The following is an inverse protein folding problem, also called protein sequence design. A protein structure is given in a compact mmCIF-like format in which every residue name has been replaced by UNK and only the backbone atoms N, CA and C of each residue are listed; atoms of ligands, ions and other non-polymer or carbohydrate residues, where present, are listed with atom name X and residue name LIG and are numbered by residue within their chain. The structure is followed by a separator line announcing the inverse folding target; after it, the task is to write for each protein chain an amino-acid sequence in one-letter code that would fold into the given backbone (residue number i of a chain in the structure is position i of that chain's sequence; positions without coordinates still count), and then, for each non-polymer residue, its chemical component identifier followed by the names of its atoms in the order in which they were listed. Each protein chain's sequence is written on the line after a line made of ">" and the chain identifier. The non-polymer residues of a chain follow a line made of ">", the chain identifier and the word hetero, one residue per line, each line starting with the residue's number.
data_IF_515853066501
#
_entry.id   IF_515853066501
#
_cell.length_a   1.000
_cell.length_b   1.000
_cell.length_c   1.000
_cell.angle_alpha   90.00
_cell.angle_beta   90.00
_cell.angle_gamma   90.00
#
_symmetry.space_group_name_H-M   'P 1'
#
loop_
_entity.id
_entity.type
_entity.pdbx_description
1 polymer ?
#
# COMPACT_ATOMS: atom_id res chain seq x y z
N UNK A 1 -23.98 -27.95 0.90
CA UNK A 1 -24.57 -26.68 0.29
C UNK A 1 -25.00 -26.42 -0.11
N UNK A 2 -26.23 -25.78 0.18
CA UNK A 2 -27.33 -25.09 -0.81
C UNK A 2 -26.60 -24.21 -2.15
N UNK A 3 -27.03 -24.29 -3.47
CA UNK A 3 -26.24 -23.78 -4.28
C UNK A 3 -26.55 -21.82 -3.93
N UNK A 4 -25.72 -21.14 -3.72
CA UNK A 4 -25.84 -19.74 -3.12
C UNK A 4 -26.79 -19.42 -4.88
N UNK A 5 -27.37 -18.64 -4.77
CA UNK A 5 -28.28 -17.74 -5.79
C UNK A 5 -27.00 -16.75 -5.99
N UNK A 6 -26.87 -16.65 -7.38
CA UNK A 6 -26.01 -15.26 -7.54
C UNK A 6 -26.21 -14.18 -7.55
N UNK A 7 -26.15 -13.02 -7.20
CA UNK A 7 -26.50 -12.28 -7.23
C UNK A 7 -26.61 -11.31 -7.99
N UNK A 8 -27.35 -10.62 -8.81
CA UNK A 8 -28.57 -9.82 -9.87
C UNK A 8 -27.92 -8.69 -9.62
N UNK A 9 -28.01 -7.78 -11.02
CA UNK A 9 -26.80 -6.41 -11.60
C UNK A 9 -28.13 -5.47 -10.71
N UNK A 10 -28.85 -5.71 -10.18
CA UNK A 10 -29.81 -4.87 -9.58
C UNK A 10 -29.39 -4.98 -7.70
N UNK A 11 -29.31 -5.93 -7.17
CA UNK A 11 -28.67 -5.92 -5.90
C UNK A 11 -27.21 -6.08 -5.70
N UNK A 12 -26.23 -6.36 -6.57
CA UNK A 12 -24.88 -5.45 -7.37
C UNK A 12 -24.89 -4.12 -6.89
N UNK A 13 -25.76 -3.10 -7.83
CA UNK A 13 -25.82 -2.10 -7.67
C UNK A 13 -26.57 -1.01 -6.50
N UNK A 14 -27.38 -2.27 -6.19
CA UNK A 14 -27.81 -1.56 -4.86
C UNK A 14 -26.61 -1.41 -3.68
N UNK A 15 -25.54 -2.61 -3.26
CA UNK A 15 -24.39 -2.71 -2.72
C UNK A 15 -23.89 -1.40 -3.16
N UNK A 16 -23.40 -1.16 -4.25
CA UNK A 16 -22.69 -0.25 -4.76
C UNK A 16 -22.68 0.89 -4.28
N UNK A 17 -24.22 1.08 -4.76
CA UNK A 17 -25.00 2.76 -3.98
C UNK A 17 -24.64 2.53 -2.12
N UNK A 18 -24.77 1.52 -1.50
CA UNK A 18 -24.97 1.89 -0.21
C UNK A 18 -23.38 2.06 0.26
N UNK A 19 -22.39 1.27 -0.21
CA UNK A 19 -20.91 1.91 -0.21
C UNK A 19 -20.54 3.00 -0.71
N UNK A 20 -21.09 3.79 -1.73
CA UNK A 20 -21.25 5.21 -1.89
C UNK A 20 -21.55 6.01 -0.63
N UNK A 21 -22.94 5.60 -0.49
CA UNK A 21 -23.27 6.76 0.68
C UNK A 21 -22.13 6.82 2.03
N UNK A 22 -22.17 5.58 2.60
CA UNK A 22 -21.19 5.57 3.72
C UNK A 22 -19.64 5.66 3.38
N UNK A 23 -19.92 6.26 2.51
CA UNK A 23 -17.90 6.76 2.22
C UNK A 23 -18.38 8.32 1.67
N UNK A 24 -19.18 8.72 1.40
CA UNK A 24 -19.65 10.24 1.50
C UNK A 24 -19.75 10.75 2.63
N UNK A 25 -20.34 10.06 3.80
CA UNK A 25 -20.73 10.38 5.32
C UNK A 25 -19.22 10.38 6.12
N UNK A 26 -18.36 9.09 5.50
CA UNK A 26 -17.48 9.95 5.84
C UNK A 26 -16.26 10.62 6.04
N UNK A 27 -16.38 11.04 4.48
CA UNK A 27 -15.37 12.05 3.26
C UNK A 27 -15.23 13.29 4.24
N UNK A 28 -13.87 13.89 4.37
CA UNK A 28 -13.49 15.25 5.19
C UNK A 28 -14.21 15.76 3.91
N UNK A 29 -14.68 17.87 4.68
CA UNK A 29 -15.13 18.80 3.73
C UNK A 29 -14.59 19.04 2.18
N UNK A 30 -12.80 19.10 2.03
CA UNK A 30 -12.17 19.82 1.45
C UNK A 30 -11.64 18.44 0.20
N UNK A 31 -12.67 17.23 0.01
CA UNK A 31 -12.37 16.22 -1.12
C UNK A 31 -12.56 16.47 -2.46
N UNK A 32 -11.86 16.41 -3.59
CA UNK A 32 -12.34 15.77 -5.03
C UNK A 32 -12.41 15.07 -5.21
N UNK A 33 -11.85 13.63 -5.04
CA UNK A 33 -12.35 12.23 -5.01
C UNK A 33 -12.09 11.44 -3.51
N UNK A 34 -12.25 10.28 -3.60
CA UNK A 34 -11.99 9.50 -2.83
C UNK A 34 -11.98 7.89 -3.15
N UNK A 35 -10.65 6.90 -3.31
CA UNK A 35 -10.08 5.70 -3.36
C UNK A 35 -10.19 4.87 -1.99
N UNK A 36 -11.26 4.03 -2.58
CA UNK A 36 -11.43 2.82 -1.49
C UNK A 36 -10.66 1.55 -2.67
N UNK A 37 -9.74 1.32 -1.10
CA UNK A 37 -9.13 -0.52 -1.73
C UNK A 37 -10.05 -1.30 -0.75
N UNK A 38 -10.36 -2.45 -1.10
CA UNK A 38 -10.96 -3.65 -0.07
C UNK A 38 -9.98 -4.69 -1.01
N UNK A 39 -9.03 -5.46 0.01
CA UNK A 39 -8.99 -6.60 -0.42
C UNK A 39 -9.43 -7.51 0.45
N UNK A 40 -10.26 -9.14 0.06
CA UNK A 40 -10.57 -9.76 1.11
C UNK A 40 -9.90 -11.30 0.71
N UNK A 41 -10.50 -12.19 1.87
CA UNK A 41 -10.30 -13.58 2.07
C UNK A 41 -11.54 -14.18 2.92
N UNK A 42 -12.12 -14.90 3.25
CA UNK A 42 -13.53 -15.80 4.06
C UNK A 42 -12.77 -15.20 5.52
N UNK A 43 -11.66 -15.18 6.03
CA UNK A 43 -11.62 -15.00 7.17
C UNK A 43 -10.11 -14.00 7.60
N UNK A 44 -10.10 -12.89 6.90
CA UNK A 44 -9.46 -11.27 6.95
C UNK A 44 -10.13 -10.48 5.80
N UNK A 45 -10.02 -9.62 6.01
CA UNK A 45 -10.09 -8.01 5.07
C UNK A 45 -9.12 -7.02 5.20
N UNK A 46 -8.65 -6.34 4.42
CA UNK A 46 -7.96 -4.92 4.53
C UNK A 46 -8.73 -4.15 3.78
N UNK A 47 -9.12 -2.80 4.32
CA UNK A 47 -9.66 -1.60 3.72
C UNK A 47 -8.78 -0.52 3.67
N UNK A 48 -8.40 0.02 2.71
CA UNK A 48 -7.83 1.33 2.59
C UNK A 48 -8.93 2.81 2.22
N UNK A 49 -8.58 3.81 2.46
CA UNK A 49 -9.56 4.52 2.03
C UNK A 49 -8.95 5.89 2.39
N UNK A 50 -9.04 6.52 0.87
CA UNK A 50 -7.86 7.69 0.55
C UNK A 50 -8.96 9.01 0.28
N UNK A 51 -8.44 10.27 0.81
CA UNK A 51 -9.15 11.42 -0.19
C UNK A 51 -8.30 12.01 -0.44
N UNK A 52 -8.59 12.69 -2.47
CA UNK A 52 -7.82 13.82 -2.68
C UNK A 52 -8.15 14.71 -2.11
N UNK A 53 -7.54 15.42 -2.64
CA UNK A 53 -7.92 17.46 -2.32
C UNK A 53 -7.83 17.91 -3.93
N UNK A 54 -8.09 19.26 -3.78
CA UNK A 54 -7.94 20.15 -4.99
C UNK A 54 -6.73 20.35 -5.16
N UNK A 55 -5.48 20.38 -4.15
CA UNK A 55 -3.94 20.72 -4.38
C UNK A 55 -3.33 19.32 -4.70
N UNK A 56 -3.82 18.16 -5.02
CA UNK A 56 -3.53 16.83 -5.39
C UNK A 56 -2.78 15.92 -4.10
N UNK A 57 -2.90 16.66 -2.61
CA UNK A 57 -2.83 16.18 -1.71
C UNK A 57 -3.59 15.07 -1.45
N UNK A 58 -3.06 13.52 -0.89
CA UNK A 58 -3.98 12.20 -0.84
C UNK A 58 -3.82 12.30 0.92
N UNK A 59 -5.05 12.73 1.53
CA UNK A 59 -5.28 12.22 2.79
C UNK A 59 -6.13 10.47 3.14
N UNK A 60 -5.70 9.58 4.07
CA UNK A 60 -5.97 8.75 4.56
C UNK A 60 -7.21 8.87 5.87
N UNK A 61 -8.44 8.10 5.53
CA UNK A 61 -9.21 8.20 6.25
C UNK A 61 -9.87 6.55 6.79
N UNK A 62 -10.39 6.92 8.05
CA UNK A 62 -11.42 6.15 9.18
C UNK A 62 -11.91 5.29 7.81
N UNK A 63 -12.02 4.09 7.51
CA UNK A 63 -13.10 3.06 6.42
C UNK A 63 -14.38 2.69 7.64
N UNK A 64 -15.63 3.56 7.03
CA UNK A 64 -17.04 3.32 7.80
C UNK A 64 -17.01 1.35 7.97
N UNK A 65 -17.14 1.03 8.86
CA UNK A 65 -17.29 -0.36 9.35
C UNK A 65 -18.42 -1.11 8.56
N UNK A 66 -19.00 -0.28 8.46
CA UNK A 66 -20.42 -0.88 7.49
C UNK A 66 -20.37 -1.18 6.05
N UNK A 67 -19.05 -0.86 5.51
CA UNK A 67 -17.98 -1.51 4.33
C UNK A 67 -18.29 -3.17 3.95
N UNK A 68 -18.09 -3.43 5.61
CA UNK A 68 -17.05 -4.64 5.33
C UNK A 68 -18.37 -5.74 4.61
N UNK A 69 -20.14 -5.66 5.68
CA UNK A 69 -20.82 -6.06 5.07
C UNK A 69 -21.19 -6.56 3.88
N UNK A 70 -21.06 -5.30 2.83
CA UNK A 70 -21.77 -5.17 1.61
C UNK A 70 -20.61 -6.02 0.91
N UNK A 71 -19.21 -5.75 1.22
CA UNK A 71 -18.41 -6.41 0.59
C UNK A 71 -18.06 -7.75 0.31
N UNK A 72 -18.72 -8.13 1.36
CA UNK A 72 -18.31 -10.00 2.11
C UNK A 72 -19.91 -9.98 1.21
N UNK A 73 -21.27 -9.86 1.06
CA UNK A 73 -22.09 -9.99 0.18
C UNK A 73 -21.71 -9.78 -1.34
N UNK A 74 -20.51 -8.84 -1.96
CA UNK A 74 -20.66 -8.77 -3.22
C UNK A 74 -19.38 -10.21 -3.42
N UNK A 75 -18.63 -10.34 -2.51
CA UNK A 75 -18.05 -11.70 -2.73
C UNK A 75 -18.81 -12.96 -3.21
N UNK A 76 -19.40 -13.07 -2.16
CA UNK A 76 -20.47 -13.82 -2.13
C UNK A 76 -21.38 -14.63 -3.17
N UNK A 77 -21.79 -13.12 -3.66
CA UNK A 77 -23.05 -13.34 -4.54
C UNK A 77 -22.48 -13.09 -5.87
N UNK A 78 -20.88 -12.60 -6.26
CA UNK A 78 -20.19 -12.52 -7.37
C UNK A 78 -19.69 -13.71 -7.28
N UNK A 79 -19.74 -14.73 -6.77
CA UNK A 79 -18.87 -15.97 -6.99
C UNK A 79 -19.47 -17.08 -7.83
N UNK A 80 -19.10 -17.65 -8.74
CA UNK A 80 -19.04 -18.98 -9.71
C UNK A 80 -18.74 -20.18 -9.72
N UNK A 81 -18.90 -20.95 -9.83
CA UNK A 81 -18.67 -22.51 -9.65
C UNK A 81 -17.77 -22.35 -11.02
N UNK A 82 -16.06 -22.78 -10.22
CA UNK A 82 -14.94 -23.58 -10.84
C UNK A 82 -14.10 -21.72 -11.36
N UNK A 83 -14.79 -20.37 -11.36
CA UNK A 83 -13.83 -19.40 -11.62
C UNK A 83 -14.08 -18.66 -10.23
N UNK A 84 -13.80 -18.94 -9.02
CA UNK A 84 -14.43 -18.10 -7.54
C UNK A 84 -14.67 -17.00 -7.56
N UNK A 85 -14.70 -16.31 -7.03
CA UNK A 85 -15.19 -14.97 -6.57
C UNK A 85 -14.01 -13.98 -6.73
N UNK A 86 -13.69 -12.29 -6.75
CA UNK A 86 -12.87 -11.76 -6.60
C UNK A 86 -11.81 -11.54 -5.33
N UNK A 87 -10.86 -11.12 -5.41
CA UNK A 87 -9.67 -10.80 -4.19
C UNK A 87 -9.45 -9.26 -3.81
N UNK A 88 -9.57 -8.58 -4.62
CA UNK A 88 -9.39 -7.20 -4.68
C UNK A 88 -10.75 -6.01 -5.40
N UNK A 89 -11.57 -5.06 -4.73
CA UNK A 89 -12.04 -4.49 -5.22
C UNK A 89 -11.65 -2.67 -5.09
N UNK A 90 -11.39 -1.85 -6.56
CA UNK A 90 -11.26 -1.02 -6.34
C UNK A 90 -12.19 0.23 -6.56
N UNK A 91 -12.19 0.97 -5.55
CA UNK A 91 -13.85 1.63 -5.89
C UNK A 91 -13.66 3.18 -5.60
N UNK A 92 -13.92 3.96 -6.67
CA UNK A 92 -13.10 5.62 -7.09
C UNK A 92 -14.69 5.98 -7.04
N UNK A 93 -15.07 7.05 -6.13
CA UNK A 93 -16.37 8.06 -5.72
C UNK A 93 -15.18 9.20 -6.37
N UNK A 94 -16.18 10.48 -7.00
CA UNK A 94 -15.96 11.97 -8.04
C UNK A 94 -17.41 12.81 -7.23
N UNK A 95 -16.70 13.85 -7.03
CA UNK A 95 -17.75 14.85 -6.82
C UNK A 95 -18.86 14.61 -8.15
N UNK A 96 -20.32 14.84 -8.51
CA UNK A 96 -20.93 15.00 -6.85
C UNK A 96 -21.68 13.74 -6.66
N UNK A 97 -21.42 12.15 -7.22
CA UNK A 97 -21.39 11.36 -6.56
C UNK A 97 -21.25 10.33 -7.64
N UNK A 98 -20.35 10.27 -8.50
CA UNK A 98 -20.47 9.31 -9.79
C UNK A 98 -19.20 8.51 -8.98
N UNK A 99 -19.37 7.26 -9.65
CA UNK A 99 -18.18 6.24 -8.51
C UNK A 99 -17.89 5.37 -10.20
N UNK A 100 -16.83 4.75 -9.84
CA UNK A 100 -16.08 3.36 -10.97
C UNK A 100 -15.86 2.64 -9.77
N UNK A 101 -16.10 1.36 -10.21
CA UNK A 101 -16.00 0.21 -9.39
C UNK A 101 -14.76 -0.92 -10.42
N UNK A 102 -13.99 -1.84 -9.90
CA UNK A 102 -13.15 -2.72 -10.51
C UNK A 102 -12.60 -3.77 -10.15
N UNK A 103 -13.15 -4.84 -10.39
CA UNK A 103 -12.57 -5.77 -9.49
C UNK A 103 -11.71 -7.04 -9.72
N UNK A 104 -10.08 -7.11 -8.95
CA UNK A 104 -9.18 -7.83 -9.60
C UNK A 104 -9.47 -9.58 -9.05
N UNK A 105 -9.16 -10.28 -9.97
CA UNK A 105 -9.33 -11.84 -9.48
C UNK A 105 -8.06 -12.42 -9.73
N UNK A 106 -6.86 -11.53 -10.18
CA UNK A 106 -5.66 -12.50 -10.67
C UNK A 106 -4.75 -12.15 -9.98
N UNK A 107 -4.38 -10.92 -9.41
CA UNK A 107 -3.18 -10.62 -8.70
C UNK A 107 -3.56 -10.91 -7.42
N UNK A 108 -2.21 -10.95 -6.33
CA UNK A 108 -2.44 -11.45 -5.30
C UNK A 108 -2.65 -10.09 -4.04
N UNK A 109 -3.74 -10.36 -3.56
CA UNK A 109 -4.66 -9.30 -2.73
C UNK A 109 -3.43 -9.08 -1.49
N UNK A 110 -3.10 -7.29 -1.22
CA UNK A 110 -2.44 -7.22 -0.66
C UNK A 110 -3.16 -7.21 0.96
N UNK A 111 -2.71 -7.23 2.22
CA UNK A 111 -3.44 -7.15 3.32
C UNK A 111 -1.87 -6.81 4.24
N UNK A 112 -2.10 -5.84 5.23
CA UNK A 112 -1.25 -4.66 6.21
C UNK A 112 -0.41 -5.67 6.90
N UNK A 113 -0.39 -6.92 7.43
CA UNK A 113 0.50 -8.01 7.40
C UNK A 113 0.28 -8.79 6.85
N UNK A 114 1.01 -9.69 6.27
CA UNK A 114 1.35 -10.92 5.36
C UNK A 114 0.22 -12.33 5.99
N UNK A 115 -0.78 -12.99 5.48
CA UNK A 115 -1.20 -13.94 5.36
C UNK A 115 -0.70 -15.57 5.57
N UNK A 116 -1.00 -16.36 6.30
CA UNK A 116 -0.59 -17.60 5.76
C UNK A 116 -1.22 -18.39 4.90
N UNK A 117 -0.85 -19.34 4.05
CA UNK A 117 -0.91 -20.33 3.44
C UNK A 117 -2.44 -21.17 3.18
N UNK A 118 -2.94 -21.33 4.86
CA UNK A 118 -4.39 -21.48 5.25
C UNK A 118 -5.43 -20.76 5.19
N UNK A 119 -5.02 -19.65 5.41
CA UNK A 119 -6.14 -17.90 4.98
C UNK A 119 -6.09 -18.15 3.62
N UNK A 120 -5.52 -18.29 2.44
CA UNK A 120 -5.94 -18.88 1.16
C UNK A 120 -6.26 -20.10 0.75
N UNK A 121 -5.78 -20.79 1.40
CA UNK A 121 -6.78 -22.30 1.55
C UNK A 121 -8.08 -22.38 1.51
N UNK A 122 -8.30 -21.89 2.60
CA UNK A 122 -9.40 -21.34 3.32
C UNK A 122 -10.74 -20.32 2.81
N UNK A 123 -10.27 -19.92 1.71
CA UNK A 123 -10.71 -18.54 0.64
C UNK A 123 -10.93 -19.69 -0.57
N UNK A 124 -10.24 -20.36 -0.99
CA UNK A 124 -10.26 -21.56 -2.27
C UNK A 124 -11.49 -22.24 -1.82
N UNK A 125 -11.45 -23.01 -0.88
CA UNK A 125 -12.34 -23.91 -0.56
C UNK A 125 -13.53 -23.04 -0.26
N UNK A 126 -13.81 -22.17 0.44
CA UNK A 126 -15.02 -21.24 0.27
C UNK A 126 -15.37 -20.44 -1.45
N UNK A 127 -14.64 -20.13 -1.73
CA UNK A 127 -14.77 -20.12 -3.61
C UNK A 127 -13.96 -20.95 -4.72
N UNK A 128 -14.37 -21.87 -5.09
CA UNK A 128 -13.72 -22.89 -5.49
C UNK A 128 -13.19 -22.68 -6.88
N UNK A 129 -12.18 -22.61 -7.29
CA UNK A 129 -11.40 -22.24 -8.70
C UNK A 129 -11.14 -23.87 -9.49
N UNK A 130 -11.40 -23.51 -10.41
CA UNK A 130 -10.68 -24.96 -11.43
C UNK A 130 -9.09 -24.49 -11.73
N UNK A 131 -8.54 -25.38 -11.86
CA UNK A 131 -6.96 -25.48 -12.33
C UNK A 131 -6.50 -24.20 -13.51
N UNK A 132 -7.68 -24.00 -14.05
CA UNK A 132 -7.00 -22.86 -15.42
C UNK A 132 -7.77 -21.39 -14.96
N UNK A 133 -8.17 -20.87 -13.76
CA UNK A 133 -8.39 -19.91 -12.94
C UNK A 133 -7.64 -19.86 -11.67
N UNK A 134 -6.84 -20.73 -11.48
CA UNK A 134 -5.90 -20.14 -10.80
C UNK A 134 -4.52 -19.51 -10.91
N UNK A 135 -4.52 -18.30 -10.69
CA UNK A 135 -3.00 -17.23 -10.34
C UNK A 135 -2.15 -18.22 -10.24
N UNK A 136 -0.88 -17.72 -11.10
CA UNK A 136 0.51 -18.21 -11.02
C UNK A 136 0.90 -18.41 -9.11
N UNK A 137 0.74 -16.81 -8.57
CA UNK A 137 1.18 -16.75 -7.17
C UNK A 137 0.33 -17.99 -6.24
N UNK A 138 -0.88 -18.03 -6.67
CA UNK A 138 -1.59 -18.98 -5.84
C UNK A 138 -1.45 -20.28 -5.95
N UNK A 139 -0.92 -21.07 -6.72
CA UNK A 139 0.02 -22.22 -7.13
C UNK A 139 1.25 -22.39 -6.01
N UNK A 140 1.74 -21.67 -6.67
CA UNK A 140 2.75 -21.31 -5.51
C UNK A 140 3.29 -21.43 -4.48
N UNK A 141 2.23 -20.82 -3.85
CA UNK A 141 1.65 -20.73 -2.19
C UNK A 141 1.36 -21.97 -1.88
N UNK A 142 -0.01 -22.48 -2.53
CA UNK A 142 -0.18 -24.11 -2.45
C UNK A 142 0.48 -25.17 -2.49
N UNK A 143 1.62 -25.22 -3.53
CA UNK A 143 3.00 -26.15 -3.61
C UNK A 143 4.01 -25.87 -2.59
N UNK A 144 3.99 -24.84 -1.67
CA UNK A 144 5.28 -24.62 -0.67
C UNK A 144 4.88 -25.44 0.23
N UNK A 145 3.43 -26.15 0.28
CA UNK A 145 2.62 -26.70 1.55
C UNK A 145 3.00 -27.73 1.71
N UNK A 146 3.74 -28.49 0.49
CA UNK A 146 3.74 -29.64 -0.27
C UNK A 146 4.88 -30.40 0.70
N UNK A 147 5.89 -29.99 1.79
CA UNK A 147 6.81 -30.40 2.15
C UNK A 147 6.48 -32.07 3.11
N UNK A 148 6.61 -32.99 3.29
CA UNK A 148 6.03 -34.26 3.59
C UNK A 148 6.20 -34.17 4.76
N UNK A 149 5.18 -34.66 5.48
CA UNK A 149 4.52 -34.44 7.27
C UNK A 149 6.12 -35.57 8.20
N UNK A 150 7.31 -35.45 7.94
CA UNK A 150 8.30 -36.24 8.53
C UNK A 150 9.49 -35.06 8.96
N UNK A 151 9.15 -34.20 9.02
CA UNK A 151 10.44 -33.45 9.43
C UNK A 151 9.93 -32.85 11.25
N UNK A 152 10.50 -33.45 11.85
CA UNK A 152 10.43 -33.69 13.71
C UNK A 152 10.24 -31.92 14.36
N UNK A 153 9.57 -31.81 15.26
CA UNK A 153 9.23 -30.50 15.77
C UNK A 153 10.25 -29.52 15.92
N UNK A 154 11.57 -30.51 16.71
CA UNK A 154 12.92 -30.06 16.80
C UNK A 154 13.91 -29.70 15.90
N UNK A 155 13.94 -29.98 14.64
CA UNK A 155 14.76 -29.35 13.15
C UNK A 155 13.90 -28.63 12.47
N UNK A 156 12.74 -27.44 13.04
CA UNK A 156 11.95 -26.53 12.30
C UNK A 156 12.88 -25.34 13.46
N UNK A 157 13.40 -25.84 14.48
CA UNK A 157 14.51 -24.62 15.55
C UNK A 157 16.22 -24.60 14.65
N UNK A 158 16.29 -25.35 13.75
CA UNK A 158 17.47 -25.55 13.35
C UNK A 158 17.97 -25.43 11.76
N UNK A 159 17.01 -25.32 10.78
CA UNK A 159 16.90 -25.50 9.85
C UNK A 159 16.45 -23.62 9.72
N UNK A 160 17.38 -22.94 8.43
CA UNK A 160 17.92 -21.52 7.94
C UNK A 160 16.36 -21.40 6.80
N UNK A 161 15.44 -21.77 6.89
CA UNK A 161 14.48 -21.78 5.90
C UNK A 161 12.66 -21.75 6.74
N UNK A 162 11.63 -20.87 6.17
CA UNK A 162 11.69 -20.35 5.11
C UNK A 162 10.96 -19.22 5.23
N UNK A 163 11.07 -17.94 5.14
CA UNK A 163 9.96 -16.60 4.74
C UNK A 163 10.95 -15.86 3.91
N UNK A 164 10.89 -16.05 2.38
CA UNK A 164 11.97 -14.91 1.94
C UNK A 164 11.10 -14.04 0.99
N UNK A 165 9.65 -13.97 1.58
CA UNK A 165 8.94 -13.01 1.04
C UNK A 165 8.56 -12.16 2.20
N UNK A 166 8.83 -10.37 2.38
CA UNK A 166 8.98 -9.22 3.09
C UNK A 166 9.94 -9.00 4.25
N UNK A 167 11.08 -9.36 4.07
CA UNK A 167 12.37 -8.66 4.64
C UNK A 167 13.25 -8.53 3.51
N UNK A 168 13.16 -7.60 2.29
CA UNK A 168 14.50 -7.32 1.98
C UNK A 168 15.26 -6.10 3.03
N UNK A 169 16.33 -7.14 3.06
CA UNK A 169 17.43 -6.49 4.27
C UNK A 169 18.02 -5.25 3.86
N UNK A 170 17.93 -4.24 4.25
CA UNK A 170 18.50 -2.93 3.71
C UNK A 170 19.52 -2.97 2.62
N UNK A 171 19.40 -2.16 1.75
CA UNK A 171 20.82 -2.35 0.68
C UNK A 171 21.03 -3.46 0.21
N UNK A 172 20.08 -5.09 -0.28
CA UNK A 172 20.09 -5.88 -1.00
C UNK A 172 19.76 -6.42 -2.04
N UNK A 173 18.96 -4.87 -2.51
CA UNK A 173 18.42 -4.83 -3.98
C UNK A 173 19.40 -4.95 -4.95
N UNK A 174 19.27 -6.28 -6.02
CA UNK A 174 20.33 -5.86 -7.48
C UNK A 174 19.50 -4.86 -8.17
N UNK A 175 20.56 -4.42 -9.21
CA UNK A 175 19.70 -3.39 -9.98
C UNK A 175 18.43 -3.76 -11.27
N UNK A 176 18.65 -5.20 -11.06
CA UNK A 176 17.99 -5.55 -11.71
C UNK A 176 16.29 -6.00 -10.94
N UNK A 177 16.18 -6.24 -9.79
CA UNK A 177 15.24 -6.07 -8.76
C UNK A 177 14.59 -4.74 -8.36
N UNK A 178 16.02 -4.10 -8.62
CA UNK A 178 15.24 -2.32 -8.39
C UNK A 178 14.44 -1.87 -9.95
N UNK A 179 14.92 -2.24 -11.13
CA UNK A 179 14.10 -1.99 -11.79
C UNK A 179 13.04 -2.91 -12.61
N UNK A 180 12.53 -4.33 -12.01
CA UNK A 180 11.65 -4.73 -11.42
C UNK A 180 10.40 -4.40 -10.64
N UNK A 181 10.91 -3.85 -9.53
CA UNK A 181 9.96 -2.72 -8.81
C UNK A 181 9.74 -1.83 -9.46
N UNK A 182 10.11 -0.79 -10.21
CA UNK A 182 10.10 0.12 -10.77
C UNK A 182 9.02 0.29 -11.77
N UNK A 183 9.42 -1.47 -12.67
CA UNK A 183 8.28 -1.42 -14.00
C UNK A 183 6.95 -1.90 -13.15
N UNK A 184 7.21 -2.80 -11.88
CA UNK A 184 5.42 -3.27 -11.04
C UNK A 184 5.06 -2.12 -10.40
N UNK A 185 5.95 -0.78 -10.35
CA UNK A 185 5.10 0.73 -9.82
C UNK A 185 4.51 0.98 -10.68
N UNK A 186 5.22 1.38 -11.97
CA UNK A 186 4.12 1.92 -13.04
C UNK A 186 3.05 1.46 -13.93
N UNK A 187 2.91 -0.36 -13.80
CA UNK A 187 2.26 -0.75 -13.93
C UNK A 187 1.05 -1.04 -12.98
N UNK A 188 1.20 -1.35 -11.93
CA UNK A 188 0.02 -0.89 -11.06
C UNK A 188 -0.81 0.03 -10.87
N UNK A 189 0.20 1.45 -11.20
CA UNK A 189 -0.26 2.87 -10.71
C UNK A 189 -1.04 2.98 -12.69
N UNK A 190 -0.38 2.66 -13.35
CA UNK A 190 -1.04 2.54 -14.78
C UNK A 190 -2.42 1.82 -14.67
N UNK A 191 -2.51 0.54 -14.32
CA UNK A 191 -3.92 -0.06 -14.09
C UNK A 191 -4.70 0.76 -13.18
N UNK A 192 -4.58 1.37 -12.50
CA UNK A 192 -5.34 2.37 -11.90
C UNK A 192 -5.84 3.65 -11.88
N UNK A 193 -5.29 3.88 -13.12
CA UNK A 193 -6.06 5.19 -13.97
C UNK A 193 -6.39 5.22 -14.84
N UNK A 194 -7.90 5.26 -14.78
CA UNK A 194 -9.14 5.24 -15.68
C UNK A 194 -9.22 6.35 -17.30
N UNK A 195 -9.40 5.93 -18.13
CA UNK A 195 -9.52 6.55 -19.47
C UNK A 195 -8.16 6.72 -20.01
N UNK A 196 -7.76 7.45 -21.14
CA UNK A 196 -6.88 7.67 -22.28
C UNK A 196 -5.77 8.60 -21.00
N UNK A 197 -4.75 8.95 -20.77
CA UNK A 197 -3.43 9.38 -20.44
C UNK A 197 -2.13 9.55 -21.59
N UNK A 198 -1.88 10.18 -21.26
CA UNK A 198 -0.42 10.50 -22.02
C UNK A 198 0.88 10.59 -21.30
N UNK A 199 0.89 11.05 -19.97
CA UNK A 199 1.99 10.90 -19.32
C UNK A 199 1.16 10.58 -17.69
N UNK A 200 1.99 10.06 -17.07
CA UNK A 200 1.44 9.83 -15.54
C UNK A 200 3.06 10.33 -14.70
N UNK A 201 2.80 11.42 -14.15
CA UNK A 201 4.24 11.70 -12.97
C UNK A 201 3.83 11.82 -11.11
N UNK A 202 4.51 10.80 -10.54
CA UNK A 202 4.94 10.11 -9.23
C UNK A 202 5.44 10.95 -8.89
N UNK A 203 4.89 12.12 -7.76
CA UNK A 203 6.19 12.59 -7.10
C UNK A 203 5.90 12.17 -5.70
N UNK A 204 7.22 11.58 -5.18
CA UNK A 204 7.32 10.61 -3.56
C UNK A 204 8.09 11.18 -3.07
N UNK A 205 7.65 11.45 -1.68
CA UNK A 205 8.97 12.14 -0.59
C UNK A 205 8.35 11.06 0.27
N UNK A 206 9.37 10.69 1.12
CA UNK A 206 9.14 9.55 2.29
C UNK A 206 10.49 9.90 3.24
N UNK A 207 9.90 9.19 4.69
CA UNK A 207 10.72 9.15 5.59
C UNK A 207 10.50 7.68 6.16
N UNK A 208 10.46 7.22 7.02
CA UNK A 208 10.31 5.80 7.96
C UNK A 208 8.90 6.25 8.52
N UNK A 209 7.75 5.51 7.97
CA UNK A 209 6.75 5.96 8.42
C UNK A 209 5.37 7.06 7.96
N UNK A 210 6.42 7.75 6.95
CA UNK A 210 5.72 9.53 6.83
C UNK A 210 6.13 9.58 5.29
N UNK A 211 5.29 9.60 4.32
CA UNK A 211 4.96 10.30 2.99
C UNK A 211 4.20 10.68 2.88
N UNK A 212 4.67 11.59 1.62
CA UNK A 212 3.76 12.44 0.35
C UNK A 212 3.62 12.36 -0.69
N UNK A 213 2.97 11.75 -1.74
CA UNK A 213 2.47 11.48 -3.09
C UNK A 213 1.52 11.79 -3.37
N UNK A 214 2.20 12.54 -4.85
CA UNK A 214 1.65 13.02 -6.01
C UNK A 214 1.56 12.55 -7.03
N UNK A 215 0.35 12.17 -7.48
CA UNK A 215 0.53 12.07 -9.12
C UNK A 215 -0.34 12.50 -10.02
N UNK A 216 -0.17 13.46 -10.86
CA UNK A 216 -0.10 14.19 -11.20
C UNK A 216 -0.44 13.00 -13.38
N UNK A 217 -1.79 13.04 -13.76
CA UNK A 217 -1.95 12.20 -14.72
C UNK A 217 -2.48 13.07 -15.77
N UNK A 218 -1.59 13.57 -16.83
CA UNK A 218 -2.06 14.40 -18.48
C UNK A 218 -2.68 14.10 -19.27
N UNK A 219 -3.40 14.48 -19.97
CA UNK A 219 -4.76 14.00 -20.63
C UNK A 219 -4.73 15.46 -21.59
N UNK A 220 -5.71 14.76 -22.37
CA UNK A 220 -5.46 15.71 -23.50
C UNK A 220 -6.19 17.06 -23.61
N UNK A 221 -7.42 17.14 -22.22
CA UNK A 221 -8.12 18.52 -21.82
C UNK A 221 -7.04 19.32 -20.66
N UNK A 222 -5.96 18.75 -19.98
CA UNK A 222 -5.14 18.86 -19.29
C UNK A 222 -4.23 18.01 -18.31
N UNK A 223 -4.07 18.57 -17.02
CA UNK A 223 -3.41 17.79 -16.03
C UNK A 223 -4.16 17.76 -14.88
N UNK A 224 -4.70 15.99 -14.44
CA UNK A 224 -5.50 16.27 -13.05
C UNK A 224 -4.49 15.42 -11.55
N UNK A 225 -4.72 15.38 -10.96
CA UNK A 225 -4.20 14.79 -9.97
C UNK A 225 -4.99 13.40 -9.38
N UNK A 226 -4.20 12.36 -9.15
CA UNK A 226 -4.90 11.21 -8.72
C UNK A 226 -4.09 10.83 -7.10
N UNK A 227 -5.04 9.12 -6.82
CA UNK A 227 -4.59 8.95 -5.95
C UNK A 227 -3.31 7.46 -6.41
N UNK A 228 -1.84 7.81 -5.48
CA UNK A 228 -1.27 6.22 -5.63
C UNK A 228 -2.19 5.13 -5.22
N UNK A 229 -2.51 3.86 -6.19
CA UNK A 229 -2.47 2.69 -5.23
C UNK A 229 -1.62 2.58 -4.70
N UNK A 230 -2.18 1.48 -3.30
CA UNK A 230 -1.21 1.16 -1.71
C UNK A 230 -0.89 -0.24 -2.38
N UNK A 231 -0.85 -0.54 -3.00
CA UNK A 231 0.19 -1.45 -3.90
C UNK A 231 1.33 -0.69 -4.45
N UNK A 232 1.69 0.52 -5.12
CA UNK A 232 2.45 1.26 -5.78
C UNK A 232 3.19 1.86 -4.68
N UNK A 233 2.09 2.50 -3.92
CA UNK A 233 2.68 2.77 -2.09
C UNK A 233 4.04 2.22 -1.85
N UNK A 234 3.77 0.83 -1.35
CA UNK A 234 3.99 -0.39 -1.13
C UNK A 234 5.29 -0.40 -1.65
N UNK A 235 5.25 -0.95 -3.36
CA UNK A 235 6.59 -0.91 -3.99
C UNK A 235 7.57 0.24 -4.28
N UNK A 236 7.44 1.56 -3.45
CA UNK A 236 7.99 2.45 -3.36
C UNK A 236 8.55 2.73 -2.31
N UNK A 237 8.04 1.86 -0.98
CA UNK A 237 8.66 1.52 -0.02
C UNK A 237 9.69 0.56 -0.15
N UNK A 238 9.67 -0.17 -0.72
CA UNK A 238 10.14 -1.69 -0.61
C UNK A 238 11.45 -1.14 -1.69
N UNK A 239 11.22 -0.30 -2.68
CA UNK A 239 12.45 0.37 -3.70
C UNK A 239 13.08 1.37 -2.61
N UNK A 240 12.87 1.69 -1.55
CA UNK A 240 13.47 2.52 -0.87
C UNK A 240 14.60 2.00 0.45
N UNK A 241 13.65 0.85 0.71
CA UNK A 241 14.75 0.09 1.82
C UNK A 241 15.71 -0.56 0.48
N UNK A 242 15.16 -1.18 -0.35
CA UNK A 242 16.11 -2.21 -1.24
C UNK A 242 17.45 -1.04 -1.60
N UNK A 243 17.34 -0.30 -1.77
CA UNK A 243 18.38 0.96 -2.63
C UNK A 243 19.40 1.54 -1.41
N UNK A 244 18.75 1.25 -0.26
CA UNK A 244 20.32 2.50 1.19
C UNK A 244 21.22 1.43 1.02
N UNK A 245 22.11 2.41 1.23
CA UNK A 245 23.47 2.42 0.75
C UNK A 245 24.20 2.49 1.82
N UNK A 246 24.76 1.36 2.24
CA UNK A 246 25.79 1.44 3.68
C UNK A 246 26.37 2.73 3.90
N UNK A 247 26.25 3.35 4.64
CA UNK A 247 27.20 4.98 5.32
C UNK A 247 26.63 6.13 4.36
N UNK A 248 25.69 5.72 3.00
CA UNK A 248 24.83 6.79 2.49
C UNK A 248 23.47 7.59 2.60
N UNK A 249 23.12 6.44 3.56
CA UNK A 249 21.67 6.25 3.37
C UNK A 249 21.03 5.78 2.01
N UNK A 250 19.78 6.02 2.25
CA UNK A 250 18.66 6.05 0.94
C UNK A 250 17.99 7.30 0.40
N UNK A 251 17.79 7.69 -0.78
CA UNK A 251 16.84 8.40 -1.18
C UNK A 251 15.86 9.66 0.06
N UNK A 252 15.38 10.48 -0.64
CA UNK A 252 14.35 11.39 0.45
C UNK A 252 12.99 11.80 -0.72
N UNK A 253 13.33 11.70 -1.77
CA UNK A 253 12.32 11.91 -3.11
C UNK A 253 12.84 11.11 -4.24
N UNK A 254 11.71 10.36 -4.70
CA UNK A 254 11.37 9.67 -6.02
C UNK A 254 10.70 10.50 -7.31
N UNK A 255 10.68 10.64 -7.98
CA UNK A 255 10.07 11.18 -9.26
C UNK A 255 10.33 9.89 -10.60
N UNK A 256 8.76 9.62 -10.68
CA UNK A 256 9.24 8.55 -11.77
C UNK A 256 7.65 8.89 -12.88
N UNK A 257 8.43 9.36 -14.04
CA UNK A 257 7.36 9.35 -14.91
C UNK A 257 7.16 8.33 -15.71
N UNK A 258 6.16 8.08 -16.52
CA UNK A 258 6.10 7.14 -17.71
C UNK A 258 4.28 7.88 -18.28
N UNK A 259 4.88 7.40 -19.76
CA UNK A 259 4.65 8.27 -20.92
C UNK A 259 3.78 6.47 -21.29
N UNK A 260 2.72 7.61 -22.14
CA UNK A 260 2.27 6.23 -22.94
C UNK A 260 2.43 5.30 -23.88
N UNK A 261 3.64 4.98 -24.33
CA UNK A 261 4.59 4.37 -24.93
C UNK A 261 5.51 3.82 -23.98
N UNK A 262 4.45 3.57 -22.72
CA UNK A 262 5.19 2.62 -21.54
C UNK A 262 6.98 3.11 -21.63
N UNK A 263 7.76 4.13 -21.83
CA UNK A 263 8.74 4.59 -21.40
C UNK A 263 8.61 5.22 -20.05
N UNK A 264 9.39 4.97 -18.91
CA UNK A 264 9.47 5.14 -17.93
C UNK A 264 10.79 6.00 -17.66
N UNK A 265 10.51 6.86 -16.89
CA UNK A 265 11.85 7.87 -16.83
C UNK A 265 11.71 7.65 -15.40
N UNK A 266 13.12 7.32 -14.29
CA UNK A 266 13.36 7.41 -13.14
C UNK A 266 14.61 8.69 -12.58
N UNK A 267 14.01 9.41 -11.13
CA UNK A 267 15.46 10.20 -11.21
C UNK A 267 14.65 9.91 -9.16
N UNK A 268 15.97 9.55 -8.89
CA UNK A 268 16.07 9.94 -7.28
C UNK A 268 16.95 10.73 -6.34
N UNK A 269 16.11 11.87 -5.47
CA UNK A 269 17.04 12.63 -4.46
C UNK A 269 17.50 12.34 -3.20
N UNK A 270 18.53 12.47 -3.02
CA UNK A 270 19.13 12.02 -1.60
C UNK A 270 19.85 13.23 -0.87
N UNK A 271 19.32 14.63 -1.06
CA UNK A 271 20.59 15.57 -0.66
C UNK A 271 19.55 16.75 -0.48
N UNK A 272 18.69 17.30 -1.23
CA UNK A 272 17.62 18.12 -1.21
C UNK A 272 16.45 17.99 0.20
N UNK A 273 16.07 18.69 0.69
CA UNK A 273 15.18 19.01 1.41
C UNK A 273 13.70 18.44 1.07
N UNK A 274 13.07 17.21 1.10
CA UNK A 274 11.51 17.09 0.70
C UNK A 274 10.79 18.14 1.02
N UNK A 275 9.77 18.49 -0.10
CA UNK A 275 8.91 19.07 0.80
C UNK A 275 7.20 18.26 0.46
N UNK A 276 7.22 17.80 1.97
CA UNK A 276 5.97 17.59 1.93
C UNK A 276 4.78 18.51 2.42
N UNK A 277 3.79 17.31 1.91
CA UNK A 277 2.47 18.11 2.36
C UNK A 277 2.11 18.99 3.67
N UNK A 278 2.47 18.16 4.42
CA UNK A 278 2.36 18.46 5.81
C UNK A 278 4.08 18.31 7.07
N UNK A 279 4.50 19.40 7.18
CA UNK A 279 5.60 19.13 7.84
C UNK A 279 5.87 18.23 8.86
N UNK A 280 6.61 16.63 8.73
CA UNK A 280 6.83 16.07 9.59
C UNK A 280 7.60 16.50 10.81
N UNK A 281 7.30 15.87 12.06
CA UNK A 281 7.98 15.72 13.42
C UNK A 281 9.51 15.70 13.17
N UNK A 282 10.01 16.41 13.23
CA UNK A 282 11.69 16.11 14.03
C UNK A 282 11.76 14.81 14.18
N UNK A 283 11.03 14.08 14.92
CA UNK A 283 11.16 12.78 15.22
C UNK A 283 11.83 11.66 14.36
N UNK A 284 10.40 11.86 13.20
CA UNK A 284 10.72 11.29 12.07
C UNK A 284 11.37 11.03 11.59
N UNK A 285 12.35 12.33 11.13
CA UNK A 285 13.62 12.15 10.48
C UNK A 285 14.91 12.14 11.31
N UNK A 286 15.14 11.04 12.72
CA UNK A 286 15.97 10.72 13.20
C UNK A 286 15.52 9.11 13.55
N UNK A 287 14.04 8.65 13.12
CA UNK A 287 13.94 7.19 13.01
C UNK A 287 14.25 7.05 11.42
N UNK A 288 14.19 7.77 10.57
CA UNK A 288 14.49 7.79 9.44
C UNK A 288 16.60 7.46 9.10
N UNK A 289 16.85 8.43 10.29
CA UNK A 289 18.36 8.21 10.07
C UNK A 289 19.01 6.79 11.14
N UNK A 290 18.28 6.40 11.99
CA UNK A 290 17.84 5.42 13.01
C UNK A 290 18.18 3.97 11.53
N UNK A 291 16.88 4.27 10.92
CA UNK A 291 16.38 3.31 9.41
C UNK A 291 17.41 2.87 8.74
N UNK A 292 18.07 4.21 7.84
CA UNK A 292 19.35 4.37 6.79
C UNK A 292 20.47 5.16 7.26
N UNK A 293 21.07 4.95 8.46
CA UNK A 293 22.28 5.18 8.35
C UNK A 293 23.11 6.33 7.40
N UNK A 294 23.88 7.37 7.91
CA UNK A 294 24.72 8.11 7.49
C UNK A 294 25.87 8.49 7.59
N UNK A 295 27.20 8.42 7.23
CA UNK A 295 28.75 8.72 8.13
C UNK A 295 27.83 10.63 7.42
N UNK A 296 29.15 11.36 8.12
CA UNK A 296 29.29 12.82 8.25
C UNK A 296 29.24 13.10 7.29
N UNK A 297 29.81 12.74 5.69
CA UNK A 297 30.22 13.04 4.58
C UNK A 297 28.82 13.03 4.02
N UNK A 298 27.85 12.36 4.31
CA UNK A 298 26.53 12.18 3.36
C UNK A 298 24.78 12.83 4.17
N UNK A 299 25.67 13.50 5.30
CA UNK A 299 24.56 14.29 6.04
C UNK A 299 24.60 15.46 5.59
N UNK A 300 23.41 16.31 4.91
CA UNK A 300 23.37 17.51 4.55
C UNK A 300 23.18 18.18 5.66
N UNK A 301 23.18 19.44 5.80
CA UNK A 301 22.86 20.64 7.13
C UNK A 301 21.40 20.48 7.40
N UNK A 302 20.75 20.36 6.32
CA UNK A 302 19.31 20.57 7.03
C UNK A 302 19.30 19.50 7.97
N UNK A 303 19.70 18.42 7.59
CA UNK A 303 19.12 16.81 7.76
C UNK A 303 19.93 17.48 9.50
N UNK A 304 20.92 17.51 9.44
CA UNK A 304 21.62 18.09 10.75
C UNK A 304 21.07 18.49 11.63
N UNK A 305 20.29 19.89 11.28
CA UNK A 305 19.59 20.57 11.74
C UNK A 305 18.07 20.01 12.62
N UNK A 306 17.77 19.06 11.84
CA UNK A 306 16.67 18.67 12.18
C UNK A 306 16.81 17.37 13.00
N UNK A 307 17.41 16.72 12.72
CA UNK A 307 17.72 15.75 13.68
C UNK A 307 18.28 16.11 15.51
N UNK A 308 19.03 17.98 15.19
CA UNK A 308 19.62 18.13 16.27
C UNK A 308 18.24 18.79 17.20
N UNK A 309 17.04 19.19 16.43
CA UNK A 309 15.80 19.63 16.83
C UNK A 309 14.86 18.19 17.82
N UNK A 310 14.98 17.15 16.86
CA UNK A 310 14.67 15.66 17.42
C UNK A 310 15.18 15.50 18.57
N UNK A 311 16.65 15.76 18.62
CA UNK A 311 17.26 15.20 20.13
C UNK A 311 16.79 15.81 20.94
N UNK A 312 16.36 17.14 21.12
CA UNK A 312 15.80 17.75 21.96
C UNK A 312 14.54 17.98 22.56
N UNK A 313 14.17 17.44 21.22
CA UNK A 313 12.61 17.21 21.95
C UNK A 313 12.50 15.84 23.21
N UNK A 314 13.52 14.75 22.19
CA UNK A 314 13.36 13.24 23.25
C UNK A 314 13.61 13.37 24.36
N UNK A 315 14.80 14.38 24.37
CA UNK A 315 15.33 15.00 25.14
C UNK A 315 14.60 15.34 26.70
N UNK A 316 13.58 16.25 26.32
CA UNK A 316 12.66 16.79 27.32
C UNK A 316 11.26 15.84 27.46
N UNK A 317 11.61 15.21 26.41
CA UNK A 317 10.61 14.11 27.41
C UNK A 317 10.70 13.14 28.16
N UNK A 318 11.67 12.62 27.76
CA UNK A 318 12.89 11.73 29.01
C UNK A 318 13.06 12.45 30.41
N UNK A 319 13.70 13.53 30.34
CA UNK A 319 13.55 14.96 31.17
C UNK A 319 12.06 15.23 32.55
N UNK A 320 11.06 15.02 31.25
CA UNK A 320 9.91 15.49 32.07
C UNK A 320 8.80 14.38 32.85
N UNK A 321 9.73 13.39 32.72
CA UNK A 321 9.26 12.35 33.68
C UNK A 321 10.47 11.70 34.77
N UNK A 322 9.98 12.68 35.60
CA UNK A 322 10.41 12.42 37.13
C UNK A 322 9.57 11.32 38.32
N UNK A 323 9.64 10.43 38.36
CA UNK A 323 9.24 10.04 39.22
C UNK A 323 8.75 10.43 40.65
N UNK A 324 9.44 11.59 41.25
CA UNK A 324 9.96 11.58 42.47
C UNK A 324 9.20 12.98 42.19
N UNK A 325 8.10 13.72 42.42
CA UNK A 325 7.11 14.38 42.70
C UNK A 325 5.76 14.02 43.42
N UNK A 326 5.51 13.48 44.09
CA UNK A 326 4.64 13.11 44.70
C UNK A 326 4.94 12.63 46.07
N UNK A 327 5.46 13.58 47.24
CA UNK A 327 5.42 13.96 48.45
C UNK A 327 6.31 14.65 49.01
N UNK A 328 5.71 15.50 49.26
CA UNK A 328 6.16 16.08 50.77
C UNK A 328 5.14 17.96 50.49
N UNK A 329 4.14 18.37 51.83
CA UNK A 329 3.78 19.23 51.68
C UNK A 329 2.59 19.24 52.42
#
# INVERSE_FOLDING_TARGET
>A
MNPRTPMTAVEQDRSLRRIGTALLDAAPEDWTKLRLVYSGLVDCESVHLEALRPDGSGVGCVPPLALLHEFRQLRAGMSRPGTGTWYTVYYDLERPARYRVRYDHENEPHFDEPRDNDSYLRDLEHFPRDRAHMPDWLLERLEGDLVPESVSPWMALAAPGASRESRIDPGDMTPEEMMDTVQEIADRTMAAVWDEWREIVIDHKALVGVASTRVAVAREGGSEWELLPPEASRLLDRLRTGMYQRGKGTWFTARLTVKESREIGIHFDHGNPPEFDAEPDPRDFYRDAVRFPRSADHMPDWLLERLGRAQRMLRAEHGGRDPFTGAAG
#
